data_IF_907635101154
#
_entry.id   IF_907635101154
#
_cell.length_a   1.000
_cell.length_b   1.000
_cell.length_c   1.000
_cell.angle_alpha   90.00
_cell.angle_beta   90.00
_cell.angle_gamma   90.00
#
_symmetry.space_group_name_H-M   'P 1'
#
loop_
_entity.id
_entity.type
_entity.pdbx_description
1 polymer ?
#
# COMPACT_ATOMS: atom_id res chain seq x y z
N UNK A 1 -5.32 25.72 -11.21
CA UNK A 1 -5.36 24.68 -10.64
C UNK A 1 -5.83 24.04 -9.47
N UNK A 2 -6.68 23.10 -9.63
CA UNK A 2 -7.91 22.33 -8.47
C UNK A 2 -6.81 22.15 -7.30
N UNK A 3 -5.52 22.65 -7.13
CA UNK A 3 -4.97 22.29 -5.59
C UNK A 3 -5.76 20.68 -4.62
N UNK A 4 -6.69 20.97 -4.22
CA UNK A 4 -7.36 20.35 -3.32
C UNK A 4 -7.51 18.81 -3.96
N UNK A 5 -7.80 19.08 -5.21
CA UNK A 5 -8.29 17.83 -6.05
C UNK A 5 -7.00 16.74 -6.45
N UNK A 6 -5.89 17.47 -6.88
CA UNK A 6 -4.75 16.47 -7.24
C UNK A 6 -3.96 16.37 -5.36
N UNK A 7 -4.56 16.70 -4.34
CA UNK A 7 -3.79 16.45 -2.92
C UNK A 7 -4.55 15.66 -3.12
N UNK A 8 -6.03 15.46 -3.02
CA UNK A 8 -6.68 14.24 -2.35
C UNK A 8 -6.48 13.15 -3.24
N UNK A 9 -5.60 13.03 -4.55
CA UNK A 9 -5.04 12.35 -5.55
C UNK A 9 -3.84 11.26 -4.74
N UNK A 10 -3.22 12.48 -4.69
CA UNK A 10 -2.12 12.23 -4.06
C UNK A 10 -1.98 11.57 -2.57
N UNK A 11 -2.60 11.65 -1.76
CA UNK A 11 -3.18 11.38 -0.60
C UNK A 11 -3.44 10.08 -0.53
N UNK A 12 -4.41 9.50 -1.51
CA UNK A 12 -4.67 8.15 -2.31
C UNK A 12 -3.84 7.00 -1.89
N UNK A 13 -3.21 7.57 -3.60
CA UNK A 13 -1.96 7.45 -3.97
C UNK A 13 -0.43 6.71 -3.27
N UNK A 14 0.10 7.68 -2.20
CA UNK A 14 0.06 7.97 -1.45
C UNK A 14 -0.03 7.14 -0.32
N UNK A 15 -1.17 6.44 -0.09
CA UNK A 15 -1.46 5.43 1.29
C UNK A 15 -1.51 4.41 0.42
N UNK A 16 -2.27 3.99 -0.11
CA UNK A 16 -2.22 2.77 -1.54
C UNK A 16 -0.89 2.52 -1.65
N UNK A 17 0.17 3.37 -2.31
CA UNK A 17 1.26 2.78 -3.31
C UNK A 17 2.09 2.60 -1.85
N UNK A 18 2.67 1.85 -1.15
CA UNK A 18 3.46 1.33 -0.45
C UNK A 18 4.19 0.31 -0.64
N UNK A 19 5.03 -0.89 0.22
CA UNK A 19 5.67 -1.78 0.28
C UNK A 19 4.70 -2.77 -0.65
N UNK A 20 3.60 -3.11 -0.22
CA UNK A 20 2.93 -4.42 -1.08
C UNK A 20 3.23 -4.37 -2.88
N UNK A 21 3.69 -3.19 -3.44
CA UNK A 21 3.71 -3.22 -4.58
C UNK A 21 5.27 -4.22 -4.59
N UNK A 22 6.17 -4.06 -3.99
CA UNK A 22 7.50 -5.15 -4.22
C UNK A 22 7.27 -6.59 -4.23
N UNK A 23 6.24 -7.28 -3.33
CA UNK A 23 5.97 -8.23 -3.40
C UNK A 23 5.07 -8.88 -4.61
N UNK A 24 4.40 -7.76 -5.64
CA UNK A 24 3.80 -8.26 -6.18
C UNK A 24 4.32 -8.60 -8.30
N UNK A 25 6.12 -8.40 -8.21
CA UNK A 25 6.70 -9.00 -9.11
C UNK A 25 6.73 -10.62 -8.76
N UNK A 26 6.85 -10.88 -7.33
CA UNK A 26 6.99 -12.10 -7.10
C UNK A 26 6.43 -13.35 -7.15
N UNK A 27 4.88 -12.18 -7.47
CA UNK A 27 2.96 -13.40 -7.05
C UNK A 27 3.13 -13.28 -8.47
N UNK A 28 3.29 -12.20 -9.23
CA UNK A 28 3.42 -12.67 -10.83
C UNK A 28 3.89 -13.85 -10.95
N UNK A 29 5.07 -13.95 -11.19
CA UNK A 29 6.14 -14.84 -11.76
C UNK A 29 5.64 -16.55 -11.11
N UNK A 30 5.07 -16.56 -9.90
CA UNK A 30 4.59 -18.14 -9.77
C UNK A 30 3.06 -17.91 -10.05
N UNK A 31 2.21 -17.11 -10.48
CA UNK A 31 0.99 -17.05 -10.87
C UNK A 31 0.79 -16.98 -12.19
N UNK A 32 2.01 -16.57 -13.09
CA UNK A 32 1.89 -16.58 -14.48
C UNK A 32 1.16 -15.32 -14.65
N UNK A 33 1.82 -14.37 -15.52
CA UNK A 33 1.56 -12.95 -16.29
C UNK A 33 -0.02 -12.83 -16.60
N UNK A 34 -0.44 -13.56 -17.29
CA UNK A 34 -1.70 -13.43 -17.87
C UNK A 34 -2.92 -13.64 -16.42
N UNK A 35 -2.83 -14.40 -15.75
CA UNK A 35 -3.69 -14.88 -14.46
C UNK A 35 -3.39 -13.49 -13.51
N UNK A 36 -2.00 -13.40 -13.36
CA UNK A 36 -1.73 -11.44 -12.43
C UNK A 36 -2.40 -10.67 -13.14
N UNK A 37 -2.38 -10.11 -14.50
CA UNK A 37 -3.05 -9.21 -14.79
C UNK A 37 -4.57 -9.17 -14.41
N UNK A 38 -5.13 -10.50 -14.86
CA UNK A 38 -6.23 -10.61 -15.08
C UNK A 38 -6.99 -10.34 -13.53
N UNK A 39 -6.18 -10.84 -12.67
CA UNK A 39 -6.13 -10.96 -10.68
C UNK A 39 -5.89 -9.67 -10.68
N UNK A 40 -5.05 -8.62 -11.42
CA UNK A 40 -4.75 -7.04 -10.87
C UNK A 40 -6.02 -6.41 -10.96
N UNK A 41 -6.52 -6.97 -12.15
CA UNK A 41 -7.65 -5.99 -12.39
C UNK A 41 -8.99 -6.44 -11.56
N UNK A 42 -9.14 -7.19 -11.50
CA UNK A 42 -10.43 -7.81 -10.76
C UNK A 42 -10.16 -6.41 -9.19
N UNK A 43 -9.28 -7.29 -8.29
CA UNK A 43 -8.80 -7.12 -7.42
C UNK A 43 -8.74 -5.09 -7.14
N UNK A 44 -8.22 -4.41 -8.38
CA UNK A 44 -8.38 -2.89 -8.48
C UNK A 44 -9.68 -2.43 -8.65
N UNK A 45 -10.60 -3.42 -9.51
CA UNK A 45 -12.07 -3.00 -9.92
C UNK A 45 -13.01 -3.28 -8.35
N UNK A 46 -12.76 -3.65 -7.82
CA UNK A 46 -13.16 -4.29 -6.46
C UNK A 46 -13.02 -3.18 -5.24
N UNK A 47 -11.70 -3.12 -5.26
CA UNK A 47 -10.96 -2.10 -4.22
C UNK A 47 -11.68 -0.61 -4.48
N UNK A 48 -11.65 -0.40 -6.18
CA UNK A 48 -12.40 1.28 -6.48
C UNK A 48 -13.46 1.03 -5.69
N UNK A 49 -14.13 0.21 -6.29
CA UNK A 49 -15.87 0.26 -6.03
C UNK A 49 -16.04 0.13 -4.23
N UNK A 50 -15.04 -0.46 -3.46
CA UNK A 50 -15.24 -0.29 -2.14
C UNK A 50 -14.94 0.75 -1.62
N UNK A 51 -13.60 1.31 -1.97
CA UNK A 51 -13.39 2.77 -1.80
C UNK A 51 -14.67 4.14 -2.44
N UNK A 52 -15.19 3.56 -3.49
CA UNK A 52 -16.41 4.45 -3.59
C UNK A 52 -17.20 4.55 -2.64
N UNK A 53 -17.49 3.21 -2.33
CA UNK A 53 -18.20 3.48 -1.71
C UNK A 53 -18.41 3.71 -0.04
N UNK A 54 -17.45 3.46 0.58
CA UNK A 54 -16.64 3.89 1.99
C UNK A 54 -16.57 5.51 1.78
N UNK A 55 -16.17 6.23 0.69
CA UNK A 55 -16.06 7.32 0.29
C UNK A 55 -17.52 8.65 0.25
N UNK A 56 -18.51 7.30 -0.21
CA UNK A 56 -19.98 8.62 0.30
C UNK A 56 -20.32 8.24 1.69
N UNK A 57 -20.05 7.01 2.11
CA UNK A 57 -20.32 7.04 3.94
C UNK A 57 -19.66 8.18 4.41
N UNK A 58 -18.24 8.08 3.96
CA UNK A 58 -17.67 9.60 4.74
C UNK A 58 -18.21 10.65 4.74
N UNK A 59 -18.66 10.98 3.45
CA UNK A 59 -19.25 12.02 2.90
C UNK A 59 -20.29 12.81 3.26
N UNK A 60 -21.02 11.64 3.74
CA UNK A 60 -22.68 11.80 4.55
C UNK A 60 -22.86 11.94 5.88
N UNK A 61 -21.65 11.71 6.66
CA UNK A 61 -21.64 11.66 7.80
C UNK A 61 -21.17 13.14 8.42
N UNK A 62 -21.86 14.17 8.77
CA UNK A 62 -21.46 15.46 9.83
C UNK A 62 -20.02 15.69 10.41
N UNK A 63 -19.71 14.72 10.89
CA UNK A 63 -18.57 14.82 11.58
C UNK A 63 -17.43 13.60 11.12
N UNK A 64 -16.51 13.84 10.84
CA UNK A 64 -15.04 13.45 10.19
C UNK A 64 -14.99 12.63 11.12
N UNK A 65 -15.41 10.88 10.92
CA UNK A 65 -14.93 10.06 12.05
C UNK A 65 -13.83 8.84 11.66
N UNK A 66 -12.69 7.87 11.86
CA UNK A 66 -12.29 7.07 11.52
C UNK A 66 -13.14 5.84 11.36
N UNK A 67 -12.92 4.97 10.39
CA UNK A 67 -13.42 3.71 10.31
C UNK A 67 -14.10 3.28 11.69
N UNK A 68 -13.62 2.92 12.81
CA UNK A 68 -13.95 2.28 13.98
C UNK A 68 -15.26 3.08 13.98
N UNK A 69 -15.48 5.09 14.37
CA UNK A 69 -16.18 5.60 14.73
C UNK A 69 -17.43 5.56 13.69
N UNK A 70 -17.12 5.34 12.42
CA UNK A 70 -17.91 5.45 11.30
C UNK A 70 -18.81 4.20 11.49
N UNK A 71 -18.02 2.88 11.85
CA UNK A 71 -18.76 1.52 11.99
C UNK A 71 -19.95 1.84 13.50
N UNK A 72 -19.28 2.14 14.42
CA UNK A 72 -20.27 2.18 15.69
C UNK A 72 -21.41 3.28 15.25
N UNK A 73 -21.86 4.25 14.09
CA UNK A 73 -22.98 4.90 13.42
C UNK A 73 -24.05 4.21 13.49
N UNK A 74 -23.18 3.26 11.91
CA UNK A 74 -23.98 2.60 11.07
C UNK A 74 -24.18 1.20 11.61
N UNK A 75 -23.41 0.42 12.47
CA UNK A 75 -23.32 -0.83 12.54
C UNK A 75 -23.49 -1.24 14.12
N UNK A 76 -23.66 0.06 15.04
CA UNK A 76 -23.58 0.08 16.29
C UNK A 76 -22.29 -0.71 17.11
N UNK A 77 -22.40 -0.48 18.15
CA UNK A 77 -21.31 -1.14 18.80
C UNK A 77 -20.33 -2.45 18.49
N UNK A 78 -21.34 -3.50 17.94
CA UNK A 78 -20.83 -4.28 17.41
C UNK A 78 -19.98 -4.19 16.22
N UNK A 79 -20.12 -3.30 15.04
CA UNK A 79 -19.40 -3.35 14.35
C UNK A 79 -18.32 -2.08 14.49
N UNK A 80 -18.61 -1.28 15.77
CA UNK A 80 -17.20 -0.80 16.63
C UNK A 80 -16.10 -1.59 16.75
N UNK A 81 -16.30 -2.71 17.41
CA UNK A 81 -15.50 -3.19 18.15
C UNK A 81 -14.52 -4.55 16.88
N UNK A 82 -15.79 -4.58 15.78
CA UNK A 82 -14.89 -5.16 14.55
C UNK A 82 -13.84 -4.77 13.83
N UNK A 83 -14.51 -3.33 13.50
CA UNK A 83 -13.84 -2.15 12.73
C UNK A 83 -12.26 -1.82 13.93
N UNK A 84 -12.23 -1.91 15.07
CA UNK A 84 -11.39 -1.63 15.68
C UNK A 84 -10.24 -2.99 15.85
N UNK A 85 -11.21 -4.26 15.59
CA UNK A 85 -10.15 -5.86 15.65
C UNK A 85 -9.00 -5.52 14.32
N UNK A 86 -10.23 -5.32 13.74
CA UNK A 86 -9.33 -5.28 12.24
C UNK A 86 -8.40 -4.29 12.26
N UNK A 87 -8.69 -3.04 12.74
CA UNK A 87 -7.94 -2.19 12.61
C UNK A 87 -6.63 -2.37 13.20
N UNK A 88 -6.51 -2.76 14.51
CA UNK A 88 -5.37 -3.10 15.07
C UNK A 88 -5.03 -4.22 14.46
N UNK A 89 -5.15 -5.46 14.62
CA UNK A 89 -4.70 -6.39 13.28
C UNK A 89 -3.78 -6.36 12.42
N UNK A 90 -4.76 -5.44 11.17
CA UNK A 90 -4.05 -4.95 10.47
C UNK A 90 -3.07 -3.77 10.03
N UNK A 91 -3.06 -3.10 10.91
CA UNK A 91 -1.77 -2.41 11.76
C UNK A 91 -1.04 -2.84 11.78
N UNK A 92 -0.16 -3.39 13.46
CA UNK A 92 0.38 -4.37 13.71
C UNK A 92 0.89 -5.30 12.46
N UNK A 93 -0.12 -6.08 11.83
CA UNK A 93 0.11 -7.15 10.60
C UNK A 93 1.05 -6.17 9.52
N UNK A 94 0.70 -5.15 9.27
CA UNK A 94 0.95 -4.31 8.20
C UNK A 94 2.60 -3.70 8.76
N UNK A 95 2.41 -3.14 9.89
CA UNK A 95 4.14 -3.34 10.66
C UNK A 95 5.02 -4.18 10.48
N UNK A 96 4.31 -5.14 10.79
CA UNK A 96 5.10 -6.61 11.26
C UNK A 96 5.86 -6.80 9.44
N UNK A 97 4.58 -6.97 8.96
CA UNK A 97 5.50 -7.30 7.05
C UNK A 97 6.23 -6.11 6.67
N UNK A 98 6.39 -4.87 6.93
CA UNK A 98 7.50 -3.79 6.61
C UNK A 98 8.05 -3.95 7.28
N UNK A 99 8.88 -4.76 8.74
CA UNK A 99 9.87 -5.07 9.60
C UNK A 99 10.37 -6.38 8.61
N UNK A 100 9.78 -7.41 8.29
CA UNK A 100 10.45 -8.04 7.75
C UNK A 100 10.81 -7.89 6.49
N UNK A 101 9.98 -7.45 5.68
CA UNK A 101 10.43 -6.84 4.33
C UNK A 101 11.74 -6.29 4.71
N UNK A 102 11.98 -5.28 5.17
CA UNK A 102 13.11 -4.25 5.34
C UNK A 102 14.34 -5.04 5.67
N UNK A 103 14.44 -5.87 6.68
CA UNK A 103 14.96 -7.26 7.01
C UNK A 103 15.78 -7.91 6.12
N UNK A 104 14.90 -7.98 5.29
CA UNK A 104 15.34 -9.34 4.21
C UNK A 104 16.26 -8.72 3.09
N UNK A 105 15.40 -7.29 2.85
CA UNK A 105 16.28 -6.37 1.60
C UNK A 105 17.66 -6.37 2.51
N UNK A 106 17.63 -5.97 3.95
CA UNK A 106 19.01 -5.69 4.47
C UNK A 106 20.25 -6.73 4.61
N UNK A 107 19.10 -7.74 4.72
CA UNK A 107 20.14 -9.26 4.86
C UNK A 107 20.75 -8.94 3.42
N UNK A 108 20.13 -9.01 2.17
CA UNK A 108 20.35 -8.96 1.23
C UNK A 108 21.96 -7.94 0.59
N UNK A 109 21.56 -7.21 1.19
CA UNK A 109 22.68 -6.13 1.00
C UNK A 109 23.83 -6.24 1.80
N UNK A 110 23.39 -6.49 2.57
CA UNK A 110 24.64 -6.35 3.78
C UNK A 110 25.08 -7.48 4.47
N UNK A 111 24.71 -8.91 4.17
CA UNK A 111 25.03 -10.24 4.78
C UNK A 111 25.93 -10.93 4.60
N UNK A 112 26.24 -10.19 3.16
CA UNK A 112 27.51 -10.94 2.24
C UNK A 112 28.53 -10.20 2.92
N UNK A 113 28.59 -9.03 3.45
CA UNK A 113 29.82 -8.35 3.73
C UNK A 113 30.20 -7.89 5.69
N UNK A 114 28.92 -8.07 5.84
CA UNK A 114 29.19 -7.61 7.57
C UNK A 114 28.52 -9.23 8.12
N UNK A 115 27.54 -10.00 7.48
CA UNK A 115 27.19 -11.09 8.04
C UNK A 115 25.91 -10.78 8.96
N UNK A 116 25.17 -11.46 9.96
CA UNK A 116 24.26 -10.95 10.09
C UNK A 116 22.44 -11.93 9.59
N UNK A 117 21.43 -11.86 10.24
CA UNK A 117 20.60 -12.26 9.66
C UNK A 117 19.22 -11.46 9.59
N UNK A 118 17.91 -11.58 8.70
CA UNK A 118 17.00 -10.51 8.59
C UNK A 118 16.35 -10.38 9.85
N UNK A 119 16.04 -10.98 10.93
CA UNK A 119 16.29 -10.43 11.94
C UNK A 119 16.61 -9.22 12.79
N UNK A 120 17.77 -9.62 12.84
CA UNK A 120 18.91 -8.99 13.67
C UNK A 120 18.46 -6.99 12.50
N UNK A 121 18.98 -7.68 11.29
CA UNK A 121 18.87 -6.17 10.28
C UNK A 121 17.14 -5.41 10.80
N UNK A 122 16.06 -6.48 11.06
CA UNK A 122 14.44 -5.99 10.86
C UNK A 122 14.31 -4.99 12.51
N UNK A 123 15.16 -6.06 13.30
CA UNK A 123 15.06 -5.36 14.57
C UNK A 123 16.28 -4.09 14.93
N UNK A 124 17.25 -4.18 14.24
CA UNK A 124 18.06 -2.90 13.97
C UNK A 124 17.38 -1.23 13.82
N UNK A 125 16.80 -2.14 12.60
CA UNK A 125 16.15 -0.69 11.68
C UNK A 125 14.37 -0.07 12.60
N UNK A 126 14.06 -0.99 13.48
CA UNK A 126 12.86 -0.91 14.19
C UNK A 126 13.09 -0.30 15.10
N UNK A 127 14.64 -0.39 15.94
CA UNK A 127 14.99 0.42 16.89
C UNK A 127 15.50 2.00 16.40
N UNK A 128 16.05 2.16 15.07
CA UNK A 128 16.41 3.27 14.49
C UNK A 128 14.98 4.31 13.89
N UNK A 129 14.12 3.05 13.65
CA UNK A 129 13.00 4.32 13.55
C UNK A 129 12.42 4.72 14.80
N UNK A 130 12.25 3.81 15.67
CA UNK A 130 11.70 3.88 16.74
C UNK A 130 12.03 5.27 17.37
N UNK A 131 13.29 5.38 17.40
CA UNK A 131 14.33 6.98 17.48
C UNK A 131 13.98 7.94 16.91
N UNK A 132 13.74 7.78 15.93
CA UNK A 132 13.55 8.76 14.55
C UNK A 132 12.36 9.04 15.04
N UNK A 133 11.33 8.39 15.10
CA UNK A 133 10.12 9.07 15.69
C UNK A 133 9.43 10.10 16.93
N UNK A 134 10.39 9.09 17.84
CA UNK A 134 10.76 10.13 19.14
C UNK A 134 11.38 11.70 18.83
N UNK A 135 12.04 11.92 17.90
CA UNK A 135 12.83 12.77 18.34
C UNK A 135 11.44 13.93 16.58
N UNK A 136 10.21 13.55 16.61
CA UNK A 136 9.15 14.10 15.79
C UNK A 136 9.26 13.73 14.22
N UNK A 137 7.97 13.88 13.94
CA UNK A 137 8.06 13.48 12.57
C UNK A 137 8.57 14.80 11.09
N UNK A 138 9.04 15.46 11.61
CA UNK A 138 9.62 15.97 10.58
C UNK A 138 11.00 15.71 10.18
N UNK A 139 11.61 14.73 11.23
CA UNK A 139 12.85 13.90 10.33
C UNK A 139 12.35 12.89 9.52
N UNK A 140 11.05 12.44 9.90
CA UNK A 140 10.55 11.28 8.56
C UNK A 140 10.36 12.03 7.22
N UNK A 141 10.07 13.03 7.94
CA UNK A 141 9.32 13.22 6.43
C UNK A 141 10.32 13.68 5.53
N UNK A 142 11.54 14.46 6.14
CA UNK A 142 13.10 15.26 5.78
C UNK A 142 13.24 13.37 4.98
N UNK A 143 13.60 12.07 5.75
CA UNK A 143 14.29 10.95 5.14
C UNK A 143 13.32 10.25 3.92
N UNK A 144 12.03 10.56 4.00
CA UNK A 144 11.38 9.86 2.78
C UNK A 144 11.25 10.75 1.70
N UNK A 145 11.80 12.06 1.91
CA UNK A 145 11.72 12.69 0.36
C UNK A 145 12.62 12.12 -0.06
N UNK A 146 13.76 11.99 0.46
CA UNK A 146 15.15 11.17 -0.10
C UNK A 146 15.45 9.89 -0.53
N UNK A 147 14.16 9.29 0.63
CA UNK A 147 14.02 7.61 -0.17
C UNK A 147 13.22 7.27 -1.32
N UNK A 148 12.32 8.12 -1.17
CA UNK A 148 10.93 8.27 -2.55
C UNK A 148 12.05 8.88 -3.72
N UNK A 149 12.80 9.29 -3.74
CA UNK A 149 14.10 9.65 -4.61
C UNK A 149 14.81 8.63 -5.37
N UNK A 150 14.99 7.71 -4.61
CA UNK A 150 16.11 6.64 -4.41
C UNK A 150 15.34 5.52 -4.92
N UNK A 151 13.92 5.47 -4.15
CA UNK A 151 13.39 4.51 -4.94
C UNK A 151 12.81 4.41 -6.25
N UNK A 152 12.64 5.61 -6.94
CA UNK A 152 12.55 6.21 -8.65
C UNK A 152 13.68 6.23 -9.09
N UNK A 153 14.91 6.43 -9.00
CA UNK A 153 15.87 6.46 -9.40
C UNK A 153 16.47 4.49 -9.63
N UNK A 154 16.42 3.66 -8.00
CA UNK A 154 16.80 2.01 -8.44
C UNK A 154 15.07 1.50 -9.28
N UNK A 155 14.18 2.47 -9.42
CA UNK A 155 13.29 2.05 -10.14
C UNK A 155 13.27 1.93 -11.99
N UNK A 156 13.79 3.06 -12.16
CA UNK A 156 14.07 3.22 -13.69
C UNK A 156 15.89 2.09 -13.63
N UNK A 157 16.62 2.43 -13.06
CA UNK A 157 18.11 1.56 -12.97
C UNK A 157 17.68 -0.09 -13.25
N UNK A 158 16.82 -0.61 -12.64
CA UNK A 158 15.85 -1.76 -12.54
C UNK A 158 15.19 -1.94 -14.10
N UNK A 159 14.51 -1.20 -14.64
CA UNK A 159 13.89 -1.41 -15.95
C UNK A 159 15.10 -1.20 -16.71
N UNK A 160 16.06 -0.28 -16.72
CA UNK A 160 16.73 -0.38 -17.85
C UNK A 160 17.57 -1.55 -17.99
N UNK A 161 18.43 -2.08 -16.84
CA UNK A 161 19.22 -3.22 -16.59
C UNK A 161 17.87 -4.52 -16.88
N UNK A 162 16.85 -4.47 -17.15
CA UNK A 162 16.01 -5.68 -16.88
C UNK A 162 15.79 -6.08 -18.45
N UNK A 163 15.58 -4.70 -19.38
CA UNK A 163 15.50 -4.43 -20.28
C UNK A 163 15.69 -5.73 -21.60
N UNK A 164 17.00 -6.09 -21.26
CA UNK A 164 17.73 -7.26 -22.07
C UNK A 164 17.65 -8.52 -22.11
N UNK A 165 17.26 -8.72 -20.64
CA UNK A 165 16.72 -10.33 -20.52
C UNK A 165 15.77 -10.25 -20.10
N UNK A 166 14.71 -9.62 -21.32
CA UNK A 166 13.07 -9.78 -21.31
C UNK A 166 12.96 -10.99 -22.51
N UNK A 167 12.49 -11.81 -21.96
CA UNK A 167 11.99 -13.04 -23.09
C UNK A 167 10.42 -13.59 -22.89
N UNK A 168 9.33 -13.05 -23.54
CA UNK A 168 8.18 -13.44 -24.03
C UNK A 168 7.48 -14.53 -23.95
N UNK A 169 8.41 -15.62 -24.62
CA UNK A 169 8.13 -16.84 -24.12
C UNK A 169 7.77 -17.76 -22.74
N UNK A 170 9.14 -16.81 -22.27
CA UNK A 170 9.26 -17.47 -20.60
C UNK A 170 8.40 -16.85 -19.60
N UNK A 171 7.61 -15.65 -19.78
CA UNK A 171 6.93 -14.79 -19.37
C UNK A 171 5.43 -15.55 -19.29
N UNK A 172 5.26 -16.45 -20.79
CA UNK A 172 3.88 -17.24 -20.83
C UNK A 172 3.67 -18.69 -20.79
N UNK A 173 4.91 -18.90 -20.09
CA UNK A 173 5.23 -20.32 -20.22
C UNK A 173 4.77 -20.61 -18.76
N UNK A 174 4.70 -19.41 -17.69
CA UNK A 174 4.18 -19.73 -16.20
C UNK A 174 3.06 -20.21 -16.09
N UNK A 175 2.45 -21.37 -15.84
CA UNK A 175 1.60 -22.60 -15.44
C UNK A 175 1.14 -22.05 -14.48
N UNK A 176 -0.24 -21.46 -13.55
CA UNK A 176 -0.85 -21.13 -12.87
C UNK A 176 -1.04 -21.74 -11.38
N UNK A 177 -0.34 -22.18 -10.69
CA UNK A 177 -0.33 -22.88 -9.33
C UNK A 177 -1.70 -22.30 -8.95
N UNK A 178 -2.91 -22.86 -7.78
CA UNK A 178 -3.75 -22.71 -6.83
C UNK A 178 -2.93 -21.94 -6.28
N UNK A 179 -1.62 -22.55 -5.73
CA UNK A 179 -0.96 -21.51 -4.22
C UNK A 179 -0.53 -20.15 -4.88
N UNK A 180 0.64 -19.90 -5.96
CA UNK A 180 0.31 -19.35 -6.36
C UNK A 180 -0.16 -17.90 -6.77
N UNK A 181 -1.58 -18.52 -7.17
CA UNK A 181 -2.37 -17.63 -7.82
C UNK A 181 -3.75 -16.83 -6.11
N UNK A 182 -3.35 -17.50 -5.25
CA UNK A 182 -4.29 -17.04 -3.72
C UNK A 182 -2.96 -16.31 -2.75
N UNK A 183 -1.64 -16.54 -3.13
CA UNK A 183 -0.28 -15.78 -2.79
C UNK A 183 -0.69 -14.40 -3.62
N UNK A 184 -1.01 -14.66 -4.84
CA UNK A 184 -0.56 -13.02 -5.56
C UNK A 184 -1.97 -12.13 -5.26
N UNK A 185 -3.47 -13.05 -4.87
CA UNK A 185 -4.70 -12.46 -4.13
C UNK A 185 -4.42 -11.70 -3.17
N UNK A 186 -3.60 -12.08 -2.18
CA UNK A 186 -3.35 -11.62 -0.63
C UNK A 186 -2.60 -10.74 -0.84
N UNK A 187 -1.44 -10.40 -1.52
CA UNK A 187 -0.33 -9.16 -1.74
C UNK A 187 -1.29 -8.26 -2.66
N UNK A 188 -1.77 -8.31 -3.80
CA UNK A 188 -3.01 -7.13 -4.04
C UNK A 188 -3.59 -6.65 -3.04
N UNK A 189 -4.66 -7.97 -2.41
CA UNK A 189 -4.99 -7.22 -1.05
C UNK A 189 -4.83 -5.92 -0.17
N UNK A 190 -3.25 -6.26 0.15
CA UNK A 190 -2.78 -5.88 1.10
C UNK A 190 -2.17 -4.48 0.03
N UNK A 191 -1.36 -4.65 -0.76
CA UNK A 191 -0.97 -3.60 -1.68
C UNK A 191 -2.07 -2.74 -2.26
N UNK A 192 -3.73 -2.77 -2.30
CA UNK A 192 -4.59 -1.90 -2.59
C UNK A 192 -5.56 -1.21 -1.42
N UNK A 193 -4.72 -1.59 0.36
CA UNK A 193 -5.36 -1.32 1.13
C UNK A 193 -5.07 0.31 1.58
N UNK A 194 -5.75 1.01 1.54
CA UNK A 194 -6.14 2.90 1.70
C UNK A 194 -7.08 3.68 2.07
N UNK A 195 -7.76 2.72 3.19
CA UNK A 195 -9.14 3.25 3.52
C UNK A 195 -8.80 4.37 4.64
N UNK A 196 -7.97 4.27 5.21
CA UNK A 196 -7.75 5.73 6.30
C UNK A 196 -7.27 7.29 5.51
N UNK A 197 -6.86 7.13 3.94
CA UNK A 197 -6.76 8.71 3.19
C UNK A 197 -8.22 8.70 2.75
N UNK A 198 -8.93 7.85 2.43
CA UNK A 198 -10.55 8.60 1.89
C UNK A 198 -11.02 9.51 3.33
N UNK A 199 -11.14 9.37 4.96
CA UNK A 199 -11.21 10.13 5.62
C UNK A 199 -10.41 11.22 5.64
N UNK A 200 -9.27 11.29 5.26
CA UNK A 200 -8.47 12.91 5.22
C UNK A 200 -8.69 13.54 3.59
N UNK A 201 -9.00 12.72 2.84
CA UNK A 201 -9.91 13.42 1.16
C UNK A 201 -10.72 14.18 1.55
N UNK A 202 -11.68 13.46 2.42
CA UNK A 202 -12.80 14.52 2.89
C UNK A 202 -12.52 15.86 2.96
N UNK A 203 -11.61 15.60 4.46
CA UNK A 203 -10.76 16.96 5.04
C UNK A 203 -10.13 17.63 4.01
N UNK A 204 -9.61 17.54 3.00
CA UNK A 204 -8.72 18.38 1.72
C UNK A 204 -9.82 18.68 0.67
N UNK A 205 -10.29 17.88 0.34
CA UNK A 205 -11.42 18.10 -0.37
C UNK A 205 -12.25 19.39 0.18
N UNK A 206 -12.83 19.27 1.63
CA UNK A 206 -13.53 20.44 1.76
C UNK A 206 -14.56 21.07 1.23
N UNK A 207 -14.41 22.11 0.60
CA UNK A 207 -15.74 22.53 -0.30
C UNK A 207 -16.09 21.24 -1.57
N UNK A 208 -15.18 20.82 -2.00
CA UNK A 208 -15.21 20.73 -3.34
C UNK A 208 -15.63 18.45 -3.31
N UNK A 209 -16.66 18.35 -2.11
CA UNK A 209 -16.57 16.95 -2.20
C UNK A 209 -17.21 15.91 -3.58
N UNK A 210 -18.06 17.11 -4.08
CA UNK A 210 -18.18 16.46 -5.60
C UNK A 210 -17.57 15.39 -6.50
N UNK A 211 -16.10 16.07 -5.82
CA UNK A 211 -14.30 15.66 -6.50
C UNK A 211 -14.28 14.29 -6.17
N UNK A 212 -14.70 13.80 -4.95
CA UNK A 212 -14.34 12.69 -3.87
C UNK A 212 -14.09 11.07 -5.10
N UNK A 213 -15.14 10.89 -6.20
CA UNK A 213 -15.46 9.74 -6.55
C UNK A 213 -14.52 9.80 -7.78
N UNK A 214 -14.10 11.24 -8.33
CA UNK A 214 -13.24 11.25 -9.11
C UNK A 214 -11.87 11.06 -8.94
N UNK A 215 -11.85 11.70 -7.81
CA UNK A 215 -10.55 11.33 -7.19
C UNK A 215 -9.93 10.02 -7.14
N UNK A 216 -11.16 9.28 -6.41
CA UNK A 216 -10.60 7.83 -6.43
C UNK A 216 -10.41 6.83 -7.81
N UNK A 217 -11.39 7.23 -8.47
CA UNK A 217 -10.97 7.15 -9.90
C UNK A 217 -9.98 7.24 -10.09
N UNK A 218 -9.39 8.21 -10.49
CA UNK A 218 -7.81 8.42 -11.22
C UNK A 218 -6.79 7.91 -10.22
N UNK A 219 -7.12 8.05 -8.68
CA UNK A 219 -6.11 7.57 -8.19
C UNK A 219 -5.73 6.08 -8.04
N UNK A 220 -6.31 5.27 -8.87
CA UNK A 220 -6.69 3.31 -8.78
C UNK A 220 -6.31 3.43 -10.62
N UNK A 221 -6.09 4.49 -11.27
CA UNK A 221 -5.52 4.82 -12.62
C UNK A 221 -4.06 4.76 -12.54
N UNK A 222 -3.40 5.89 -11.54
CA UNK A 222 -2.24 6.20 -11.90
C UNK A 222 -1.56 5.45 -11.14
#
# INVERSE_FOLDING_TARGET
MNTPFFSAIALLVGTVVGAGIFALPGGVSRAGVVVGLLLTAVVVWFSYLLHSAYGEVVLRTRRVKQLPGLAEKYLGKAGRRVALCTALFGGYGAMLAYLIGIGTFLELLFGNLFGGTAFGYGTLFFLIASVAVLFGLHVVTVAQRYMFVLLLVVLVLFLLFGLPSFELPTLLSVEPTFGGVMALYGMLLFAFVGTSALVDMERVLARDKGRMRPAILVAFIV
#
